data_IF_383774602193
#
_entry.id   IF_383774602193
#
_cell.length_a   1.000
_cell.length_b   1.000
_cell.length_c   1.000
_cell.angle_alpha   90.00
_cell.angle_beta   90.00
_cell.angle_gamma   90.00
#
_symmetry.space_group_name_H-M   'P 1'
#
loop_
_entity.id
_entity.type
_entity.pdbx_description
1 polymer ?
#
# COMPACT_ATOMS: atom_id res chain seq x y z
N UNK A 1 -45.14 47.48 22.60
CA UNK A 1 -44.99 48.09 22.15
C UNK A 1 -42.86 47.10 22.64
N UNK A 2 -42.27 47.21 21.58
CA UNK A 2 -41.03 46.41 21.21
C UNK A 2 -40.04 46.76 22.33
N UNK A 3 -39.78 46.07 22.64
CA UNK A 3 -38.00 45.94 23.42
C UNK A 3 -37.64 44.35 23.01
N UNK A 4 -36.94 44.45 21.87
CA UNK A 4 -35.70 43.11 21.33
C UNK A 4 -34.43 43.57 22.55
N UNK A 5 -33.30 42.57 22.68
CA UNK A 5 -32.16 42.54 22.93
C UNK A 5 -31.78 41.77 24.14
N UNK A 6 -30.58 40.69 24.32
CA UNK A 6 -30.08 40.00 23.06
C UNK A 6 -29.47 38.99 23.98
N UNK A 7 -29.35 37.49 22.98
CA UNK A 7 -28.85 36.16 23.14
C UNK A 7 -27.52 36.79 22.91
N UNK A 8 -26.34 36.89 23.66
CA UNK A 8 -24.88 36.71 23.04
C UNK A 8 -24.53 35.32 22.94
N UNK A 9 -24.32 34.92 21.97
CA UNK A 9 -23.81 33.47 20.89
C UNK A 9 -21.91 34.02 20.82
N UNK A 10 -21.33 33.85 21.98
CA UNK A 10 -20.42 33.76 21.86
C UNK A 10 -20.09 32.23 20.50
N UNK A 11 -19.99 32.77 19.25
CA UNK A 11 -19.25 31.46 17.83
C UNK A 11 -17.89 31.88 18.33
N UNK A 12 -17.43 30.38 19.23
CA UNK A 12 -15.85 30.49 18.96
C UNK A 12 -15.82 29.76 17.37
N UNK A 13 -15.02 30.80 16.99
CA UNK A 13 -14.81 30.72 15.39
C UNK A 13 -13.04 29.40 15.86
N UNK A 14 -13.43 28.05 15.63
CA UNK A 14 -12.45 27.23 15.97
C UNK A 14 -11.40 27.76 14.63
N UNK A 15 -10.45 28.60 14.53
CA UNK A 15 -9.04 28.45 13.75
C UNK A 15 -8.93 26.88 13.53
N UNK A 16 -9.77 26.97 12.45
CA UNK A 16 -9.18 25.57 11.42
C UNK A 16 -7.89 26.03 11.08
N UNK A 17 -6.90 26.07 11.63
CA UNK A 17 -5.34 25.55 10.68
C UNK A 17 -5.55 24.90 9.78
N UNK A 18 -6.09 25.58 8.87
CA UNK A 18 -5.32 25.48 7.34
C UNK A 18 -4.29 25.32 7.48
N UNK A 19 -3.33 23.99 7.34
CA UNK A 19 -1.77 23.80 7.19
C UNK A 19 -1.78 24.06 5.72
N UNK A 20 -1.30 25.34 5.58
CA UNK A 20 -1.02 25.96 4.05
C UNK A 20 -0.12 24.94 3.11
N UNK A 21 -0.70 24.49 3.26
CA UNK A 21 0.16 23.14 2.09
C UNK A 21 1.03 23.83 1.39
N UNK A 22 2.06 24.02 1.55
CA UNK A 22 3.51 25.05 0.66
C UNK A 22 4.08 24.09 -0.25
N UNK A 23 3.97 24.73 -1.37
CA UNK A 23 4.12 23.74 -2.81
C UNK A 23 5.27 23.25 -2.54
N UNK A 24 5.66 21.85 -2.26
CA UNK A 24 7.01 20.74 -2.96
C UNK A 24 8.62 22.23 -3.06
N UNK A 25 9.08 21.89 -2.12
CA UNK A 25 10.68 22.31 -2.10
C UNK A 25 11.26 20.17 -2.25
N UNK A 26 10.57 19.85 -2.78
CA UNK A 26 10.79 18.48 -3.39
C UNK A 26 11.87 18.15 -4.71
N UNK A 27 12.72 17.61 -4.33
CA UNK A 27 14.00 17.13 -5.83
C UNK A 27 13.61 15.95 -6.71
N UNK A 28 13.54 14.70 -5.62
CA UNK A 28 13.33 13.77 -6.28
C UNK A 28 12.14 12.85 -6.30
N UNK A 29 11.43 12.46 -6.90
CA UNK A 29 10.19 11.65 -6.58
C UNK A 29 10.04 10.62 -7.21
N UNK A 30 9.37 9.10 -6.80
CA UNK A 30 9.15 7.96 -7.59
C UNK A 30 7.62 7.74 -7.45
N UNK A 31 7.28 7.04 -8.63
CA UNK A 31 5.67 6.78 -8.66
C UNK A 31 5.59 5.45 -8.81
N UNK A 32 5.08 5.14 -7.86
CA UNK A 32 4.66 3.10 -8.09
C UNK A 32 3.24 3.11 -8.70
N UNK A 33 2.77 2.71 -9.64
CA UNK A 33 2.17 2.57 -10.41
C UNK A 33 1.24 1.17 -9.98
N UNK A 34 -0.22 1.26 -9.82
CA UNK A 34 -0.80 -0.04 -9.39
C UNK A 34 -0.20 -1.12 -10.45
N UNK A 35 -0.13 -0.69 -11.29
CA UNK A 35 -0.25 -2.03 -12.18
C UNK A 35 1.21 -2.60 -12.37
N UNK A 36 2.12 -1.98 -12.05
CA UNK A 36 3.76 -2.51 -11.78
C UNK A 36 3.57 -3.28 -10.50
N UNK A 37 2.52 -3.51 -9.21
CA UNK A 37 2.18 -4.39 -7.80
C UNK A 37 1.49 -5.97 -8.67
N UNK A 38 0.38 -5.11 -9.39
CA UNK A 38 -0.52 -6.15 -10.88
C UNK A 38 0.27 -7.30 -11.31
N UNK A 39 1.20 -6.40 -12.12
CA UNK A 39 1.99 -7.21 -12.99
C UNK A 39 3.16 -8.20 -11.75
N UNK A 40 3.43 -7.52 -11.03
CA UNK A 40 4.25 -8.20 -9.73
C UNK A 40 3.12 -9.98 -9.09
N UNK A 41 2.13 -9.77 -9.03
CA UNK A 41 0.88 -10.70 -9.09
C UNK A 41 0.62 -11.69 -9.89
N UNK A 42 0.41 -10.85 -11.33
CA UNK A 42 0.67 -11.85 -12.45
C UNK A 42 1.64 -12.98 -12.67
N UNK A 43 3.05 -12.47 -12.09
CA UNK A 43 4.33 -13.13 -12.41
C UNK A 43 4.84 -14.25 -11.42
N UNK A 44 3.92 -13.88 -9.99
CA UNK A 44 4.53 -14.74 -8.97
C UNK A 44 4.05 -16.06 -9.06
N UNK A 45 2.78 -16.86 -9.46
CA UNK A 45 2.88 -17.58 -9.77
C UNK A 45 1.43 -18.55 -9.37
N UNK A 46 1.33 -19.64 -8.57
CA UNK A 46 0.00 -19.78 -8.13
C UNK A 46 0.01 -19.97 -6.95
N UNK A 47 -1.03 -19.17 -6.63
CA UNK A 47 -1.47 -19.37 -4.65
C UNK A 47 -2.87 -20.02 -4.68
N UNK A 48 -2.21 -21.58 -3.81
CA UNK A 48 -3.00 -22.65 -4.04
C UNK A 48 -2.64 -23.45 -2.61
N UNK A 49 -3.77 -24.24 -1.94
CA UNK A 49 -3.34 -25.19 -0.90
C UNK A 49 -4.86 -26.27 -1.11
N UNK A 50 -4.23 -27.06 -0.10
CA UNK A 50 -5.34 -28.60 0.11
C UNK A 50 -6.16 -28.70 1.31
N UNK A 51 -6.64 -29.10 1.63
CA UNK A 51 -6.92 -29.40 3.37
C UNK A 51 -8.13 -30.83 3.29
N UNK A 52 -8.68 -30.87 4.64
CA UNK A 52 -9.52 -32.25 4.60
C UNK A 52 -10.84 -31.72 5.08
N UNK A 53 -12.04 -32.50 4.69
CA UNK A 53 -13.20 -32.35 4.96
C UNK A 53 -13.45 -33.76 5.35
N UNK A 54 -14.98 -33.96 6.62
CA UNK A 54 -15.41 -35.56 6.50
C UNK A 54 -15.49 -36.20 5.47
N UNK A 55 -15.87 -35.79 4.11
CA UNK A 55 -16.66 -36.56 3.38
C UNK A 55 -15.38 -36.47 2.02
N UNK A 56 -14.21 -35.88 2.12
CA UNK A 56 -13.04 -35.77 0.99
C UNK A 56 -12.03 -34.95 0.76
N UNK A 57 -10.95 -34.31 0.26
CA UNK A 57 -9.91 -33.49 -0.13
C UNK A 57 -10.95 -32.35 -0.48
N UNK A 58 -10.53 -31.15 -0.35
CA UNK A 58 -10.49 -29.99 -1.02
C UNK A 58 -9.12 -29.13 -1.76
N UNK A 59 -9.31 -28.69 -2.52
CA UNK A 59 -8.16 -27.73 -2.81
C UNK A 59 -8.70 -26.88 -3.29
N UNK A 60 -7.70 -25.34 -3.32
CA UNK A 60 -8.34 -24.66 -3.46
C UNK A 60 -7.35 -23.45 -4.33
N UNK A 61 -7.32 -22.76 -5.09
CA UNK A 61 -6.48 -21.51 -6.14
C UNK A 61 -6.93 -19.88 -5.70
N UNK A 62 -6.40 -19.10 -5.88
CA UNK A 62 -6.60 -17.85 -5.96
C UNK A 62 -6.64 -17.80 -7.58
N UNK A 63 -7.39 -16.90 -7.97
CA UNK A 63 -7.59 -16.24 -9.26
C UNK A 63 -7.61 -14.55 -9.24
N UNK A 64 -6.98 -13.82 -10.17
CA UNK A 64 -6.54 -12.49 -9.85
C UNK A 64 -6.49 -12.11 -8.98
N UNK A 65 -5.17 -12.17 -8.27
CA UNK A 65 -5.29 -11.32 -7.37
C UNK A 65 -4.47 -10.37 -7.65
N UNK A 66 -4.99 -9.33 -6.96
CA UNK A 66 -5.00 -7.78 -7.52
C UNK A 66 -5.22 -6.41 -6.58
N UNK A 67 -4.41 -5.66 -6.25
CA UNK A 67 -5.07 -4.33 -5.46
C UNK A 67 -5.52 -3.27 -6.67
N UNK A 68 -5.84 -2.49 -5.71
CA UNK A 68 -6.50 -0.71 -6.43
C UNK A 68 -6.22 -0.15 -5.01
N UNK A 69 -5.55 0.84 -5.33
CA UNK A 69 -4.99 2.18 -5.29
C UNK A 69 -6.27 3.46 -5.62
N UNK A 70 -6.68 3.77 -4.27
CA UNK A 70 -7.36 5.27 -4.13
C UNK A 70 -6.39 5.64 -3.26
N UNK A 71 -7.49 7.52 -2.83
CA UNK A 71 -6.63 8.40 -2.84
C UNK A 71 -6.39 8.23 -1.16
N UNK A 72 -6.60 7.26 -0.36
CA UNK A 72 -6.55 7.20 1.05
C UNK A 72 -6.00 5.96 1.57
N UNK A 73 -6.56 4.47 0.29
CA UNK A 73 -6.54 3.62 0.27
C UNK A 73 -5.53 2.54 -0.09
N UNK A 74 -5.78 1.32 -0.10
CA UNK A 74 -5.38 0.23 -0.96
C UNK A 74 -6.07 -1.00 -0.51
N UNK A 75 -6.58 -1.72 -1.62
CA UNK A 75 -7.70 -2.82 -1.32
C UNK A 75 -6.94 -3.78 -2.20
N UNK A 76 -7.18 -4.82 -1.77
CA UNK A 76 -6.80 -6.03 -1.90
C UNK A 76 -8.07 -6.97 -2.56
N UNK A 77 -8.07 -7.16 -4.00
CA UNK A 77 -9.17 -8.38 -4.51
C UNK A 77 -9.03 -9.64 -5.30
N UNK A 78 -9.51 -10.67 -4.77
CA UNK A 78 -9.59 -12.00 -5.83
C UNK A 78 -10.44 -12.86 -5.50
N UNK A 79 -10.80 -13.40 -6.51
CA UNK A 79 -11.16 -14.80 -6.43
C UNK A 79 -10.37 -16.31 -5.84
N UNK A 80 -11.09 -16.84 -5.19
CA UNK A 80 -10.95 -17.80 -4.88
C UNK A 80 -11.82 -18.94 -5.40
N UNK A 81 -11.30 -19.86 -5.61
CA UNK A 81 -12.11 -21.21 -6.63
C UNK A 81 -11.59 -22.54 -5.01
N UNK A 82 -12.64 -22.91 -5.01
CA UNK A 82 -12.44 -24.38 -4.27
C UNK A 82 -13.18 -25.38 -4.74
N UNK A 83 -12.53 -26.67 -4.88
CA UNK A 83 -12.36 -28.03 -5.15
C UNK A 83 -12.93 -29.06 -5.09
N UNK A 84 -13.78 -29.79 -4.50
CA UNK A 84 -14.22 -31.56 -4.17
C UNK A 84 -14.74 -32.21 -5.56
N UNK A 85 -13.48 -33.13 -5.65
CA UNK A 85 -13.21 -33.98 -6.80
C UNK A 85 -13.72 -32.89 -8.03
N UNK A 86 -15.08 -33.36 -8.71
CA UNK A 86 -15.26 -32.14 -9.70
C UNK A 86 -16.27 -30.85 -9.40
N UNK A 87 -16.77 -31.05 -8.41
CA UNK A 87 -17.41 -29.68 -7.85
C UNK A 87 -16.85 -28.81 -7.75
N UNK A 88 -17.28 -27.53 -8.10
CA UNK A 88 -16.55 -26.42 -7.51
C UNK A 88 -16.80 -25.23 -7.35
N UNK A 89 -16.72 -24.19 -6.61
CA UNK A 89 -17.52 -22.94 -6.20
C UNK A 89 -16.40 -21.96 -5.72
N UNK A 90 -16.91 -20.76 -6.21
CA UNK A 90 -16.16 -19.68 -6.03
C UNK A 90 -16.65 -18.88 -5.04
N UNK A 91 -15.37 -17.70 -4.69
CA UNK A 91 -16.07 -17.04 -3.53
C UNK A 91 -14.70 -15.38 -3.79
N UNK A 92 -15.81 -14.49 -3.80
CA UNK A 92 -14.51 -13.27 -3.78
C UNK A 92 -13.96 -12.82 -2.19
N UNK A 93 -12.88 -12.72 -2.78
CA UNK A 93 -11.92 -12.09 -1.26
C UNK A 93 -11.66 -10.32 -1.62
N UNK A 94 -12.07 -10.05 -0.57
CA UNK A 94 -11.73 -8.60 -0.21
C UNK A 94 -10.85 -8.90 0.95
N UNK A 95 -9.46 -7.39 1.09
CA UNK A 95 -8.46 -7.04 2.15
C UNK A 95 -8.65 -5.63 2.15
N UNK A 96 -7.29 -5.16 2.84
CA UNK A 96 -6.39 -3.94 2.98
C UNK A 96 -5.13 -4.10 2.95
N UNK A 97 -4.95 -3.69 2.12
CA UNK A 97 -3.20 -3.30 2.22
C UNK A 97 -2.75 -2.19 3.17
N UNK A 98 -1.93 -2.35 3.89
CA UNK A 98 -1.04 -1.22 4.35
C UNK A 98 0.03 -1.10 3.50
N UNK A 99 0.35 0.43 3.65
CA UNK A 99 1.17 1.01 2.64
C UNK A 99 2.27 2.57 3.63
N UNK A 100 3.06 2.23 3.83
CA UNK A 100 4.66 3.44 4.34
C UNK A 100 5.63 3.01 3.93
N UNK A 101 6.33 4.54 3.77
CA UNK A 101 7.88 4.56 3.72
C UNK A 101 8.64 4.57 5.05
N UNK A 102 9.58 3.70 4.69
CA UNK A 102 10.67 3.84 5.72
C UNK A 102 11.87 4.83 5.72
N UNK A 103 11.76 5.68 5.85
CA UNK A 103 12.82 6.54 5.40
C UNK A 103 14.42 6.23 5.66
N UNK A 104 14.53 5.69 6.85
CA UNK A 104 15.97 5.31 7.31
C UNK A 104 16.49 3.97 6.43
N UNK A 105 15.43 3.69 5.98
CA UNK A 105 15.79 2.39 5.20
C UNK A 105 16.16 2.86 3.71
N UNK A 106 15.34 4.11 3.27
CA UNK A 106 14.63 4.26 2.04
C UNK A 106 14.12 2.99 1.41
N UNK A 107 13.02 2.94 2.07
CA UNK A 107 12.14 2.01 1.60
C UNK A 107 10.69 1.91 1.64
N UNK A 108 9.88 1.95 0.60
CA UNK A 108 8.06 1.40 0.17
C UNK A 108 8.12 0.41 0.79
N UNK A 109 7.44 0.11 1.20
CA UNK A 109 6.78 -1.01 1.85
C UNK A 109 5.20 -1.69 1.80
N UNK A 110 5.07 -2.64 1.28
CA UNK A 110 3.47 -2.54 1.18
C UNK A 110 2.81 -4.13 1.80
N UNK A 111 2.39 -4.29 2.66
CA UNK A 111 1.68 -5.36 3.31
C UNK A 111 -0.39 -5.62 2.84
N UNK A 112 0.11 -6.78 3.03
CA UNK A 112 -1.53 -7.55 3.03
C UNK A 112 -1.96 -7.59 4.20
N UNK A 113 -2.79 -6.86 4.59
CA UNK A 113 -3.01 -6.75 6.52
C UNK A 113 -3.81 -8.23 6.85
N UNK A 114 -5.40 -7.83 6.10
CA UNK A 114 -6.31 -8.96 6.34
C UNK A 114 -7.09 -8.90 5.20
N UNK A 115 -7.25 -10.63 4.66
CA UNK A 115 -7.91 -10.86 3.41
C UNK A 115 -8.79 -12.24 4.02
N UNK A 116 -10.07 -12.35 4.46
CA UNK A 116 -10.36 -13.22 5.23
C UNK A 116 -11.65 -13.56 3.96
N UNK A 117 -11.18 -14.41 4.06
CA UNK A 117 -12.72 -15.45 3.60
C UNK A 117 -13.14 -16.38 3.74
N UNK A 118 -14.60 -17.03 4.18
CA UNK A 118 -15.63 -18.17 4.12
C UNK A 118 -15.58 -18.78 2.94
N UNK A 119 -15.56 -19.97 2.65
CA UNK A 119 -15.91 -20.62 1.39
C UNK A 119 -17.03 -21.61 1.71
N UNK A 120 -17.90 -21.34 1.40
CA UNK A 120 -19.38 -22.46 1.39
C UNK A 120 -19.70 -23.09 -0.20
N UNK A 121 -20.28 -24.14 0.30
CA UNK A 121 -20.50 -24.94 -0.84
C UNK A 121 -22.01 -25.85 -0.52
N UNK A 122 -22.84 -25.72 -1.91
CA UNK A 122 -23.92 -26.78 -2.40
C UNK A 122 -23.22 -28.04 -2.48
N UNK A 123 -23.75 -28.98 -1.50
CA UNK A 123 -23.44 -30.61 -1.26
C UNK A 123 -24.75 -30.98 -1.11
N UNK A 124 -25.52 -31.48 -2.04
CA UNK A 124 -26.80 -31.97 -1.67
C UNK A 124 -27.91 -31.51 -1.23
N UNK A 125 -27.88 -30.51 -1.87
CA UNK A 125 -28.97 -29.49 -1.56
C UNK A 125 -29.24 -28.94 -0.16
N UNK A 126 -27.72 -28.54 0.54
CA UNK A 126 -27.68 -27.88 2.03
C UNK A 126 -26.18 -27.21 1.72
N UNK A 127 -25.96 -26.32 1.95
CA UNK A 127 -25.34 -25.01 1.99
C UNK A 127 -24.01 -25.78 2.94
N UNK A 128 -22.68 -25.90 3.05
CA UNK A 128 -21.74 -26.65 3.61
C UNK A 128 -20.63 -25.43 4.00
N UNK A 129 -20.27 -25.24 4.96
CA UNK A 129 -18.95 -24.43 4.97
C UNK A 129 -17.93 -25.22 5.02
N UNK A 130 -16.89 -25.20 4.12
CA UNK A 130 -16.15 -25.79 3.18
C UNK A 130 -14.83 -25.46 4.11
N UNK A 131 -14.34 -24.31 4.17
CA UNK A 131 -13.00 -24.07 5.11
C UNK A 131 -13.10 -22.11 5.56
N UNK A 132 -12.43 -21.72 6.33
CA UNK A 132 -12.12 -20.27 6.18
C UNK A 132 -10.73 -20.32 6.25
N UNK A 133 -10.38 -19.08 5.05
CA UNK A 133 -8.84 -18.87 5.02
C UNK A 133 -8.57 -16.96 5.47
N UNK A 134 -7.80 -16.89 5.70
CA UNK A 134 -6.67 -15.78 5.75
C UNK A 134 -6.05 -16.08 4.31
N UNK A 135 -6.55 -15.01 3.65
CA UNK A 135 -5.36 -15.11 2.75
C UNK A 135 -4.32 -14.13 2.56
N UNK A 136 -4.15 -13.57 3.79
CA UNK A 136 -3.02 -12.39 3.73
C UNK A 136 -2.04 -13.73 4.52
N UNK A 137 -1.78 -14.63 5.23
CA UNK A 137 -0.96 -15.26 5.60
C UNK A 137 -0.38 -16.24 4.80
N UNK A 138 -0.45 -15.85 3.38
CA UNK A 138 -0.47 -16.29 2.42
C UNK A 138 1.08 -15.49 1.60
N UNK A 139 1.07 -14.19 2.01
CA UNK A 139 1.81 -13.35 1.87
C UNK A 139 2.75 -12.86 2.97
N UNK A 140 3.49 -13.80 3.44
CA UNK A 140 3.85 -13.54 4.92
C UNK A 140 5.06 -12.21 4.66
N UNK A 141 5.68 -11.98 3.72
CA UNK A 141 6.83 -11.42 3.05
C UNK A 141 5.78 -9.83 2.63
N UNK A 142 6.29 -8.75 3.21
CA UNK A 142 5.79 -7.63 2.58
C UNK A 142 6.56 -7.53 1.23
N UNK A 143 5.68 -6.70 0.56
CA UNK A 143 6.41 -5.93 -0.82
C UNK A 143 7.24 -4.42 -0.63
N UNK A 144 8.47 -4.89 -1.16
CA UNK A 144 9.51 -3.65 -0.82
C UNK A 144 10.09 -3.29 -1.93
N UNK A 145 9.78 -2.11 -2.08
CA UNK A 145 10.35 -1.43 -3.52
C UNK A 145 11.74 -0.21 -2.50
N UNK A 146 13.03 0.31 -3.41
CA UNK A 146 13.43 1.42 -2.93
C UNK A 146 12.89 2.27 -2.94
N UNK A 147 12.78 3.52 -2.37
CA UNK A 147 12.33 4.86 -2.47
C UNK A 147 13.36 6.01 -3.26
N UNK A 148 12.99 6.65 -3.34
CA UNK A 148 14.04 8.12 -4.57
C UNK A 148 14.89 8.46 -3.95
N UNK A 149 15.69 8.04 -4.08
CA UNK A 149 17.61 8.37 -3.42
C UNK A 149 18.56 9.41 -4.42
N UNK A 150 19.37 9.76 -4.10
CA UNK A 150 20.30 10.44 -5.47
C UNK A 150 21.33 9.10 -5.89
N UNK A 151 21.90 9.34 -7.06
CA UNK A 151 22.83 8.57 -7.48
C UNK A 151 23.89 8.12 -6.97
N UNK A 152 24.50 9.22 -6.37
CA UNK A 152 25.86 9.18 -5.24
C UNK A 152 25.27 10.07 -3.95
N UNK A 153 26.76 9.42 -3.28
CA UNK A 153 26.11 10.46 -1.78
C UNK A 153 26.75 11.66 -2.07
N UNK A 154 28.07 11.72 -2.92
CA UNK A 154 28.62 12.75 -2.64
C UNK A 154 28.76 13.64 -4.88
N UNK A 155 29.10 14.60 -4.41
CA UNK A 155 29.67 15.29 -5.58
C UNK A 155 31.13 15.70 -5.37
N UNK A 156 31.80 15.20 -6.60
CA UNK A 156 33.15 15.77 -6.55
C UNK A 156 33.70 16.81 -7.42
N UNK A 157 34.10 17.53 -7.34
CA UNK A 157 35.39 18.59 -8.39
C UNK A 157 36.59 19.30 -8.38
N UNK A 158 37.23 19.58 -8.94
CA UNK A 158 38.63 20.07 -9.34
C UNK A 158 37.80 21.60 -8.92
N UNK A 159 38.79 22.53 -8.29
CA UNK A 159 38.95 24.00 -7.71
C UNK A 159 39.94 24.63 -8.75
N UNK A 160 40.13 25.56 -9.11
CA UNK A 160 41.20 26.28 -9.87
C UNK A 160 42.42 26.28 -9.28
N UNK A 161 42.97 26.32 -8.03
CA UNK A 161 43.61 26.03 -7.08
C UNK A 161 44.15 24.63 -7.52
N UNK A 162 44.14 23.78 -8.00
CA UNK A 162 44.16 22.20 -7.92
C UNK A 162 43.60 21.20 -6.90
N UNK A 163 43.15 21.99 -5.65
CA UNK A 163 42.44 21.27 -5.05
C UNK A 163 41.43 20.80 -5.13
N UNK A 164 40.88 19.18 -4.58
CA UNK A 164 39.57 19.09 -5.09
C UNK A 164 37.76 19.37 -3.67
N UNK A 165 37.64 19.60 -4.19
CA UNK A 165 36.40 19.67 -3.17
C UNK A 165 35.15 18.67 -3.63
N UNK A 166 34.32 17.95 -2.20
CA UNK A 166 33.70 16.76 -2.21
C UNK A 166 32.28 17.63 -1.06
N UNK A 167 31.17 17.58 -2.29
CA UNK A 167 29.75 18.22 -1.58
C UNK A 167 29.28 16.89 -1.56
N UNK A 168 28.63 16.79 -0.14
CA UNK A 168 28.02 15.59 0.22
C UNK A 168 26.69 16.12 0.14
N UNK A 169 25.60 14.83 -0.34
CA UNK A 169 24.38 15.06 -0.51
C UNK A 169 23.23 13.81 0.00
N UNK A 170 22.56 15.00 1.04
CA UNK A 170 21.81 14.16 2.26
C UNK A 170 20.04 14.17 1.85
N UNK A 171 19.34 13.33 2.21
CA UNK A 171 17.94 13.44 2.52
C UNK A 171 17.84 14.35 3.63
N UNK A 172 17.06 15.24 3.24
CA UNK A 172 16.76 16.08 4.31
C UNK A 172 15.31 15.19 4.64
N UNK A 173 14.00 15.60 4.11
CA UNK A 173 12.29 15.26 4.48
C UNK A 173 12.39 14.35 3.41
N UNK A 174 11.12 13.60 3.75
CA UNK A 174 10.59 12.65 2.72
C UNK A 174 9.12 12.41 3.02
N UNK A 175 8.34 12.69 1.51
CA UNK A 175 6.76 12.40 1.98
C UNK A 175 6.24 11.66 1.23
N UNK A 176 5.48 10.63 1.96
CA UNK A 176 4.17 9.82 0.81
C UNK A 176 2.94 9.79 1.35
N UNK A 177 2.21 10.15 -0.20
CA UNK A 177 0.87 9.69 -0.12
C UNK A 177 0.49 8.99 -1.68
N UNK A 178 -0.77 8.24 -1.36
CA UNK A 178 -1.38 7.62 -2.06
C UNK A 178 -2.42 8.94 -3.29
N UNK A 179 -2.48 8.37 -4.10
CA UNK A 179 -2.94 8.99 -5.74
C UNK A 179 -3.47 7.66 -6.17
N UNK A 180 -4.99 8.32 -6.86
CA UNK A 180 -5.89 7.16 -7.36
C UNK A 180 -4.65 6.47 -8.48
N UNK A 181 -4.57 5.19 -8.63
CA UNK A 181 -4.03 4.21 -9.00
C UNK A 181 -2.22 4.19 -8.96
N UNK A 182 -1.77 5.14 -7.86
CA UNK A 182 -0.15 5.03 -7.81
C UNK A 182 -0.07 5.43 -6.22
N UNK A 183 1.25 5.37 -5.91
CA UNK A 183 1.85 5.38 -4.36
C UNK A 183 2.69 6.06 -5.04
N UNK A 184 2.58 7.76 -4.99
CA UNK A 184 4.32 8.55 -4.54
C UNK A 184 4.86 9.08 -3.48
N UNK A 185 6.26 8.40 -3.51
CA UNK A 185 6.92 9.19 -2.15
C UNK A 185 8.10 10.84 -3.23
N UNK A 186 7.87 11.30 -2.73
CA UNK A 186 9.17 12.39 -2.70
C UNK A 186 10.15 12.95 -1.83
N UNK A 187 11.18 13.22 -2.37
CA UNK A 187 12.34 13.76 -1.11
C UNK A 187 12.98 14.78 -1.53
N UNK A 188 13.65 15.59 -0.36
CA UNK A 188 14.30 16.51 -0.65
C UNK A 188 15.43 16.27 -0.28
N UNK A 189 16.40 17.30 -1.22
CA UNK A 189 18.08 17.05 -0.98
C UNK A 189 18.55 18.13 -0.42
N UNK A 190 19.56 17.74 0.67
CA UNK A 190 20.49 19.09 1.24
C UNK A 190 21.47 18.68 0.49
N UNK A 191 22.57 19.83 0.94
CA UNK A 191 23.99 19.80 0.21
C UNK A 191 24.52 20.53 1.23
N UNK A 192 25.83 19.65 1.97
CA UNK A 192 26.78 19.76 3.07
C UNK A 192 28.31 19.94 2.35
N UNK A 193 29.03 20.43 2.72
CA UNK A 193 30.48 21.10 2.47
C UNK A 193 31.19 19.50 3.90
N UNK A 194 31.84 18.30 3.29
CA UNK A 194 32.98 17.69 4.83
C UNK A 194 33.06 19.24 6.03
#
# INVERSE_FOLDING_TARGET
MLKVRTFLSIFIISFLFTQEDQPSNYHISLSLHENLINDFFKNMGSIQGDGEIPFGKYKWKLIEPRIEIEKDTILFTSKIRLSIGDVKTHENVKGWVSSSYNQQLNKVILKIEEAKVIIDMDLFGKNIVITKLDIADYFDKPFKLDGPQPISENIEFSLPDGTRRQIQIGVRQSYMELVKDKILVKTSLDFSDE
#
